data_IF_893571274282
#
_entry.id   IF_893571274282
#
_cell.length_a   1.000
_cell.length_b   1.000
_cell.length_c   1.000
_cell.angle_alpha   90.00
_cell.angle_beta   90.00
_cell.angle_gamma   90.00
#
_symmetry.space_group_name_H-M   'P 1'
#
loop_
_entity.id
_entity.type
_entity.pdbx_description
1 polymer ?
#
# COMPACT_ATOMS: atom_id res chain seq x y z
N UNK A 1 15.04 -9.72 -4.30
CA UNK A 1 15.10 -9.97 -2.72
C UNK A 1 15.36 -8.30 -2.38
N UNK A 2 14.17 -8.03 -1.48
CA UNK A 2 14.52 -6.79 -0.59
C UNK A 2 15.95 -7.26 1.02
N UNK A 3 16.65 -6.28 0.61
CA UNK A 3 17.22 -6.13 1.79
C UNK A 3 16.92 -5.02 3.04
N UNK A 4 16.19 -5.33 4.22
CA UNK A 4 16.18 -4.76 5.23
C UNK A 4 17.21 -4.48 5.57
N UNK A 5 17.47 -3.45 6.05
CA UNK A 5 18.76 -2.83 6.94
C UNK A 5 18.44 -1.97 8.47
N UNK A 6 19.45 -2.36 9.31
CA UNK A 6 19.39 -2.55 10.54
C UNK A 6 19.31 -3.53 11.24
N UNK A 7 18.70 -4.19 12.35
CA UNK A 7 19.13 -5.03 13.02
C UNK A 7 18.34 -6.43 12.77
N UNK A 8 18.13 -7.42 13.48
CA UNK A 8 17.25 -8.90 13.08
C UNK A 8 15.44 -8.49 13.97
N UNK A 9 15.62 -7.06 14.71
CA UNK A 9 14.66 -6.89 15.63
C UNK A 9 14.06 -5.55 14.66
N UNK A 10 14.47 -4.38 14.03
CA UNK A 10 14.58 -3.45 13.32
C UNK A 10 14.46 -3.71 11.91
N UNK A 11 13.76 -3.20 11.10
CA UNK A 11 13.50 -3.22 9.66
C UNK A 11 13.10 -1.84 9.62
N UNK A 12 14.57 -1.69 8.50
CA UNK A 12 14.22 0.02 7.59
C UNK A 12 14.24 -0.35 6.10
N UNK A 13 13.55 0.72 5.49
CA UNK A 13 13.34 1.02 4.08
C UNK A 13 14.34 2.29 3.71
N UNK A 14 14.87 1.98 2.99
CA UNK A 14 16.08 3.49 2.64
C UNK A 14 14.99 4.01 1.52
N UNK A 15 15.28 5.13 1.65
CA UNK A 15 14.36 6.49 0.40
C UNK A 15 14.78 6.20 -0.90
N UNK A 16 16.11 5.67 -1.36
CA UNK A 16 16.92 5.59 -2.77
C UNK A 16 16.54 3.43 -2.57
N UNK A 17 16.38 2.49 -1.93
CA UNK A 17 16.33 1.34 -1.95
C UNK A 17 15.51 0.82 -2.81
N UNK A 18 16.29 -0.56 -3.31
CA UNK A 18 16.09 -1.32 -4.39
C UNK A 18 14.61 -2.05 -4.39
N UNK A 19 13.62 -1.74 -5.69
CA UNK A 19 12.77 -2.05 -6.03
C UNK A 19 12.97 -3.28 -6.73
N UNK A 20 11.79 -3.90 -7.07
CA UNK A 20 12.13 -5.00 -8.20
C UNK A 20 10.65 -4.93 -8.67
N UNK A 21 10.88 -5.75 -10.70
CA UNK A 21 9.32 -5.51 -11.26
C UNK A 21 8.54 -5.97 -10.41
N UNK A 22 7.40 -5.15 -10.86
CA UNK A 22 5.93 -5.71 -10.49
C UNK A 22 5.00 -5.68 -11.64
N UNK A 23 5.00 -6.63 -12.45
CA UNK A 23 3.69 -5.60 -13.19
C UNK A 23 2.44 -5.94 -13.15
N UNK A 24 1.58 -4.52 -13.47
CA UNK A 24 0.60 -4.90 -13.30
C UNK A 24 -0.72 -5.26 -14.45
N UNK A 25 -1.65 -6.25 -13.77
CA UNK A 25 -2.34 -6.74 -14.31
C UNK A 25 -2.57 -6.07 -15.79
N UNK A 26 -2.40 -6.72 -16.95
CA UNK A 26 -2.39 -6.02 -18.31
C UNK A 26 -4.17 -5.94 -18.39
N UNK A 27 -5.02 -6.56 -18.02
CA UNK A 27 -6.41 -6.69 -17.78
C UNK A 27 -7.34 -5.31 -16.94
N UNK A 28 -5.57 -4.85 -15.73
CA UNK A 28 -6.43 -4.05 -15.45
C UNK A 28 -5.96 -2.18 -15.48
N UNK A 29 -5.38 -2.48 -16.97
CA UNK A 29 -4.43 -0.70 -17.17
C UNK A 29 -5.51 -0.32 -18.56
N UNK A 30 -5.62 0.84 -18.20
CA UNK A 30 -6.42 1.32 -18.83
C UNK A 30 -6.36 2.24 -19.80
N UNK A 31 -4.89 2.84 -19.97
CA UNK A 31 -4.19 3.89 -20.46
C UNK A 31 -2.57 4.15 -20.24
N UNK A 32 -1.98 3.74 -21.28
CA UNK A 32 -0.42 4.02 -21.28
C UNK A 32 0.33 2.51 -20.93
N UNK A 33 1.41 2.69 -20.64
CA UNK A 33 2.21 1.40 -20.18
C UNK A 33 3.02 2.06 -18.97
N UNK A 34 1.88 1.86 -17.57
CA UNK A 34 2.79 2.27 -16.64
C UNK A 34 3.71 0.83 -16.19
N UNK A 35 4.59 1.31 -15.43
CA UNK A 35 6.22 0.39 -15.11
C UNK A 35 6.31 0.12 -13.28
N UNK A 36 5.60 -0.75 -13.15
CA UNK A 36 5.58 -0.72 -11.31
C UNK A 36 6.34 -1.28 -10.76
N UNK A 37 7.21 -1.01 -9.80
CA UNK A 37 7.92 -1.98 -8.95
C UNK A 37 7.82 -1.89 -7.72
N UNK A 38 8.25 -3.26 -7.02
CA UNK A 38 7.71 -3.16 -5.08
C UNK A 38 8.84 -3.53 -4.61
N UNK A 39 8.97 -3.76 -3.14
CA UNK A 39 9.80 -4.24 -2.36
C UNK A 39 9.26 -4.33 -1.21
N UNK A 40 9.15 -5.77 -0.92
CA UNK A 40 8.30 -6.09 1.13
C UNK A 40 9.93 -6.07 1.57
N UNK A 41 9.73 -4.89 3.07
CA UNK A 41 10.75 -4.77 3.80
C UNK A 41 10.27 -5.53 5.15
N UNK A 42 9.12 -5.48 5.05
CA UNK A 42 8.97 -5.91 6.93
C UNK A 42 7.89 -6.96 6.96
N UNK A 43 7.45 -7.45 7.93
CA UNK A 43 6.07 -8.39 7.96
C UNK A 43 6.13 -8.85 9.76
N UNK A 44 4.67 -8.57 9.84
CA UNK A 44 4.62 -8.88 11.70
C UNK A 44 4.75 -9.88 11.31
N UNK A 45 4.87 -11.09 12.99
CA UNK A 45 5.42 -12.16 13.44
C UNK A 45 3.75 -13.18 12.92
N UNK A 46 2.63 -12.43 13.28
CA UNK A 46 1.55 -13.21 12.86
C UNK A 46 1.11 -13.39 11.37
N UNK A 47 2.06 -12.58 10.37
CA UNK A 47 1.97 -12.24 9.27
C UNK A 47 0.43 -11.66 8.47
N UNK A 48 -0.16 -11.17 9.61
CA UNK A 48 -1.51 -10.19 9.47
C UNK A 48 -1.01 -8.64 8.53
N UNK A 49 0.26 -8.35 8.72
CA UNK A 49 0.28 -7.12 8.30
C UNK A 49 2.31 -7.08 7.40
N UNK A 50 1.80 -6.35 6.90
CA UNK A 50 3.31 -6.45 5.70
C UNK A 50 3.61 -4.90 5.14
N UNK A 51 4.50 -4.76 4.80
CA UNK A 51 5.38 -3.14 4.52
C UNK A 51 5.77 -3.20 3.13
N UNK A 52 5.49 -2.17 2.66
CA UNK A 52 6.42 -1.85 1.29
C UNK A 52 6.12 -0.80 0.61
N UNK A 53 7.31 -0.96 -0.17
CA UNK A 53 7.52 0.26 -1.03
C UNK A 53 6.83 0.09 -2.56
N UNK A 54 6.56 1.07 -3.38
CA UNK A 54 6.09 0.86 -4.63
C UNK A 54 6.03 2.04 -5.01
N UNK A 55 6.54 1.86 -6.32
CA UNK A 55 6.40 3.04 -7.26
C UNK A 55 6.11 2.59 -8.65
N UNK A 56 5.93 3.51 -9.50
CA UNK A 56 5.49 3.57 -10.77
C UNK A 56 5.42 4.77 -11.61
N UNK A 57 5.26 4.31 -13.07
CA UNK A 57 5.84 5.76 -13.97
C UNK A 57 4.19 5.92 -14.80
N UNK A 58 4.37 6.54 -15.39
CA UNK A 58 3.10 6.76 -15.95
C UNK A 58 2.27 6.04 -16.69
N UNK A 59 0.65 6.00 -16.59
CA UNK A 59 -0.10 5.28 -16.81
C UNK A 59 -1.77 5.82 -16.24
N UNK A 60 -2.54 4.82 -16.59
CA UNK A 60 -4.07 4.58 -15.92
C UNK A 60 -4.16 3.34 -15.87
N UNK A 61 -4.86 3.23 -14.89
CA UNK A 61 -5.28 1.71 -14.12
C UNK A 61 -6.08 1.70 -12.82
N UNK A 62 -6.77 0.39 -13.18
CA UNK A 62 -7.68 -0.21 -12.02
C UNK A 62 -6.95 -0.83 -10.88
N UNK A 63 -7.50 -0.69 -9.83
CA UNK A 63 -6.41 -1.94 -8.89
C UNK A 63 -8.02 -2.71 -7.97
N UNK A 64 -8.02 -3.61 -7.56
CA UNK A 64 -8.69 -4.09 -6.57
C UNK A 64 -7.78 -4.45 -5.75
N UNK A 65 -8.29 -4.25 -4.30
CA UNK A 65 -7.81 -4.52 -3.01
C UNK A 65 -8.54 -5.21 -2.46
N UNK A 66 -8.00 -6.22 -2.19
CA UNK A 66 -7.91 -7.77 -1.92
C UNK A 66 -7.74 -7.60 -0.04
N UNK A 67 -6.86 -6.53 0.24
CA UNK A 67 -6.42 -6.37 1.79
C UNK A 67 -6.94 -5.00 1.69
N UNK A 68 -6.49 -4.42 3.37
CA UNK A 68 -6.68 -3.17 3.69
C UNK A 68 -5.17 -2.63 3.42
N UNK A 69 -4.97 -1.12 2.57
CA UNK A 69 -3.89 -0.78 2.38
C UNK A 69 -3.66 0.55 3.11
N UNK A 70 -2.85 1.22 3.69
CA UNK A 70 -2.73 2.54 4.25
C UNK A 70 -1.45 2.66 3.57
N UNK A 71 -1.44 3.88 2.77
CA UNK A 71 -0.44 4.59 1.58
C UNK A 71 0.42 5.87 2.14
N UNK A 72 1.60 5.98 2.19
CA UNK A 72 1.89 7.68 2.46
C UNK A 72 2.65 8.24 0.89
N UNK A 73 2.57 8.87 0.29
CA UNK A 73 3.02 9.69 -0.87
C UNK A 73 4.33 10.17 -0.85
N UNK A 74 6.07 9.34 -0.85
CA UNK A 74 6.86 9.66 -0.69
C UNK A 74 7.95 10.53 -1.81
N UNK A 75 7.45 10.31 -3.49
CA UNK A 75 7.90 11.42 -4.41
C UNK A 75 6.43 10.98 -5.50
N UNK A 76 6.49 12.14 -6.59
CA UNK A 76 5.83 11.83 -7.25
C UNK A 76 4.16 12.81 -6.70
N UNK A 77 3.35 12.04 -7.52
CA UNK A 77 2.20 12.12 -7.02
C UNK A 77 1.09 11.42 -8.17
N UNK A 78 -0.07 11.45 -7.45
CA UNK A 78 -0.83 10.54 -8.28
C UNK A 78 -2.63 10.98 -8.26
N UNK A 79 -3.37 10.70 -8.97
CA UNK A 79 -4.89 11.33 -9.09
C UNK A 79 -5.85 9.69 -8.71
N UNK A 80 -5.95 9.42 -7.83
CA UNK A 80 -7.05 8.24 -7.46
C UNK A 80 -8.36 8.78 -7.20
N UNK A 81 -9.24 7.87 -7.99
CA UNK A 81 -10.74 7.89 -8.11
C UNK A 81 -11.55 6.71 -7.68
N UNK A 82 -12.70 6.94 -7.12
CA UNK A 82 -13.53 5.63 -6.83
C UNK A 82 -14.75 5.90 -7.01
N UNK A 83 -14.85 5.06 -8.22
CA UNK A 83 -16.43 4.69 -8.55
C UNK A 83 -16.34 6.11 -9.73
N UNK A 84 -17.43 6.97 -9.30
CA UNK A 84 -18.10 8.26 -10.30
C UNK A 84 -17.56 9.36 -9.25
N UNK A 85 -17.10 9.19 -8.17
CA UNK A 85 -16.20 10.38 -7.20
C UNK A 85 -15.30 11.30 -7.61
N UNK A 86 -15.31 12.70 -7.47
CA UNK A 86 -14.36 13.28 -7.94
C UNK A 86 -12.79 12.85 -7.48
N UNK A 87 -12.14 12.80 -8.53
CA UNK A 87 -10.46 12.89 -8.44
C UNK A 87 -10.19 13.02 -7.07
N UNK A 88 -9.05 12.96 -6.50
CA UNK A 88 -8.42 13.21 -5.27
C UNK A 88 -6.73 12.61 -5.93
N UNK A 89 -6.25 14.13 -5.89
CA UNK A 89 -4.79 13.97 -5.82
C UNK A 89 -4.02 13.88 -4.83
N UNK A 90 -3.00 12.95 -5.03
CA UNK A 90 -1.73 13.08 -3.72
C UNK A 90 -0.49 13.25 -4.03
N UNK A 91 -0.14 13.99 -3.19
CA UNK A 91 1.36 14.44 -3.43
C UNK A 91 2.09 14.33 -2.40
N UNK A 92 3.57 14.26 -2.33
CA UNK A 92 4.44 14.00 -1.15
C UNK A 92 3.71 14.43 0.14
N UNK A 93 3.88 13.44 1.33
CA UNK A 93 3.49 13.53 2.67
C UNK A 93 1.96 13.22 2.60
N UNK A 94 1.18 13.16 1.50
CA UNK A 94 -0.36 13.29 1.97
C UNK A 94 -0.01 11.62 2.17
N UNK A 95 -1.19 11.05 2.71
CA UNK A 95 -1.40 9.89 3.54
C UNK A 95 -2.96 9.86 3.01
N UNK A 96 -3.12 8.05 2.61
CA UNK A 96 -4.34 7.36 2.18
C UNK A 96 -4.60 5.85 2.58
N UNK A 97 -6.01 5.75 2.87
CA UNK A 97 -6.90 4.48 3.21
C UNK A 97 -7.25 3.81 2.64
N UNK A 98 -7.02 2.78 1.92
CA UNK A 98 -7.47 1.66 1.09
C UNK A 98 -8.33 0.59 1.92
N UNK A 99 -9.90 0.47 1.73
CA UNK A 99 -10.39 -0.90 2.26
C UNK A 99 -10.38 -1.61 1.40
N UNK A 100 -10.16 -2.97 1.89
CA UNK A 100 -10.49 -4.08 1.38
C UNK A 100 -11.80 -4.32 0.53
N UNK A 101 -11.89 -4.85 -0.75
CA UNK A 101 -13.27 -5.13 -1.65
C UNK A 101 -13.31 -4.23 -2.05
N UNK A 102 -12.66 -3.14 -2.79
CA UNK A 102 -12.95 -1.85 -3.71
C UNK A 102 -11.86 -2.02 -4.97
N UNK A 103 -12.64 -1.77 -5.89
CA UNK A 103 -11.75 -0.99 -7.28
C UNK A 103 -11.38 0.49 -6.83
N UNK A 104 -10.00 1.03 -7.28
CA UNK A 104 -10.06 2.16 -7.01
C UNK A 104 -9.44 2.73 -8.60
N UNK A 105 -9.20 3.59 -9.48
CA UNK A 105 -8.77 4.07 -10.48
C UNK A 105 -7.59 4.91 -9.93
N UNK A 106 -6.33 4.64 -10.46
CA UNK A 106 -4.91 5.22 -10.29
C UNK A 106 -4.05 5.99 -11.91
N UNK A 107 -4.34 7.01 -11.75
CA UNK A 107 -3.76 7.66 -12.90
C UNK A 107 -2.24 8.30 -12.54
N UNK A 108 -1.26 7.89 -12.99
CA UNK A 108 0.01 7.94 -12.48
C UNK A 108 -0.13 8.81 -13.91
N UNK A 109 0.28 10.77 -13.32
CA UNK A 109 0.82 11.71 -15.00
C UNK A 109 2.31 11.50 -15.03
N UNK A 110 3.56 11.14 -14.31
CA UNK A 110 4.94 10.61 -14.38
C UNK A 110 5.47 9.93 -13.73
N UNK A 111 4.94 9.61 -11.77
CA UNK A 111 5.64 8.89 -11.09
C UNK A 111 4.86 9.21 -10.19
N UNK A 112 4.86 8.21 -9.42
CA UNK A 112 4.87 8.22 -7.84
C UNK A 112 5.30 7.17 -7.10
N UNK A 113 6.11 7.09 -6.00
CA UNK A 113 6.25 6.52 -4.84
C UNK A 113 5.68 6.70 -3.49
N UNK A 114 5.57 5.29 -2.88
CA UNK A 114 4.71 5.46 -1.84
C UNK A 114 5.23 4.40 -0.68
N UNK A 115 5.34 4.63 0.22
CA UNK A 115 5.29 3.35 1.22
C UNK A 115 3.60 2.96 1.58
N UNK A 116 3.84 1.58 1.40
CA UNK A 116 2.24 1.17 2.06
C UNK A 116 2.19 0.32 3.37
N UNK A 117 1.68 -0.15 3.86
CA UNK A 117 1.29 -0.98 5.06
C UNK A 117 0.11 -1.38 4.61
N UNK A 118 -0.02 -2.78 4.31
CA UNK A 118 -1.07 -3.93 4.05
C UNK A 118 -1.01 -4.93 5.30
N UNK A 119 -2.79 -4.87 5.53
CA UNK A 119 -3.22 -5.51 6.67
C UNK A 119 -4.41 -6.96 5.77
N UNK A 120 -4.04 -7.98 6.27
CA UNK A 120 -5.00 -9.42 6.42
C UNK A 120 -6.49 -8.62 6.50
N UNK A 121 -7.38 -8.34 6.53
CA UNK A 121 -8.88 -8.22 7.17
C UNK A 121 -9.02 -9.69 7.95
N UNK A 122 -9.77 -9.03 9.58
CA UNK A 122 -9.77 -10.12 10.38
C UNK A 122 -10.78 -10.97 9.94
N UNK A 123 -11.34 -11.99 10.08
CA UNK A 123 -12.51 -12.69 9.90
C UNK A 123 -13.76 -12.19 10.80
N UNK A 124 -14.91 -12.19 10.02
CA UNK A 124 -16.00 -11.66 11.12
C UNK A 124 -16.01 -12.03 12.02
N UNK A 125 -15.88 -13.44 12.31
CA UNK A 125 -16.19 -14.11 13.61
C UNK A 125 -15.24 -14.07 14.59
N UNK A 126 -14.07 -13.26 14.32
CA UNK A 126 -12.75 -12.90 15.18
C UNK A 126 -12.76 -11.60 15.57
N UNK A 127 -13.50 -10.38 14.61
CA UNK A 127 -13.54 -9.04 15.38
C UNK A 127 -14.09 -8.82 16.76
N UNK A 128 -14.46 -9.66 17.27
CA UNK A 128 -14.62 -8.84 19.22
C UNK A 128 -13.87 -9.30 19.61
N UNK A 129 -13.25 -10.27 18.86
CA UNK A 129 -12.05 -10.95 20.15
C UNK A 129 -10.74 -9.93 19.83
N UNK A 130 -10.55 -9.93 18.58
CA UNK A 130 -9.25 -8.90 18.42
C UNK A 130 -9.51 -7.47 18.72
N UNK A 131 -10.88 -7.04 18.72
CA UNK A 131 -11.43 -5.50 19.52
C UNK A 131 -10.99 -5.65 21.00
N UNK A 132 -11.01 -6.75 21.69
CA UNK A 132 -11.35 -7.14 23.22
C UNK A 132 -9.43 -6.98 23.17
N UNK A 133 -8.80 -7.45 23.08
CA UNK A 133 -7.52 -7.72 23.05
C UNK A 133 -7.09 -6.02 23.01
N UNK A 134 -7.03 -5.36 21.91
CA UNK A 134 -6.49 -4.02 22.16
C UNK A 134 -6.95 -3.08 22.77
N UNK A 135 -8.29 -3.28 23.35
CA UNK A 135 -8.39 -2.47 24.19
C UNK A 135 -8.21 -2.93 25.60
N UNK A 136 -8.12 -3.34 25.76
CA UNK A 136 -6.97 -4.51 26.99
C UNK A 136 -5.54 -3.85 27.35
N UNK A 137 -4.74 -3.81 25.92
CA UNK A 137 -3.43 -3.17 25.98
C UNK A 137 -3.66 -1.57 26.46
N UNK A 138 -4.85 -1.09 25.86
CA UNK A 138 -4.39 0.23 25.68
C UNK A 138 -5.19 0.90 27.23
N UNK A 139 -5.48 0.22 28.07
CA UNK A 139 -6.09 0.22 29.50
C UNK A 139 -4.51 0.18 30.26
N UNK A 140 -3.45 -0.86 29.87
CA UNK A 140 -2.53 -1.42 30.51
C UNK A 140 -1.52 -0.26 30.10
N UNK A 141 -1.47 0.76 29.53
CA UNK A 141 -0.92 1.61 28.93
C UNK A 141 -1.35 3.04 29.97
#
# INVERSE_FOLDING_TARGET
MTQAIGSSVLKVARKDGPLVDQPINPDWILEGTPHARVSGWAESPDGTTSHWTWDCTAGRFRWYYEVDESIVIVAGSVSIQVDDETPVVLAVGDAAYFPAGHWVTWQVGEYVRKQAVVRVPVPRTMRYAVRGIGRRKHRLR
#
